data_IF_355667002016
#
_entry.id   IF_355667002016
#
_cell.length_a   1.000
_cell.length_b   1.000
_cell.length_c   1.000
_cell.angle_alpha   90.00
_cell.angle_beta   90.00
_cell.angle_gamma   90.00
#
_symmetry.space_group_name_H-M   'P 1'
#
loop_
_entity.id
_entity.type
_entity.pdbx_description
1 polymer ?
#
# COMPACT_ATOMS: atom_id res chain seq x y z
N UNK A 1 -10.38 13.08 -24.36
CA UNK A 1 -10.16 12.06 -23.91
C UNK A 1 -9.38 12.45 -22.19
N UNK A 2 -10.00 12.23 -21.61
CA UNK A 2 -9.57 12.72 -20.16
C UNK A 2 -9.12 11.56 -19.39
N UNK A 3 -7.41 11.64 -19.85
CA UNK A 3 -7.09 10.67 -19.18
C UNK A 3 -6.44 10.56 -18.15
N UNK A 4 -6.73 12.00 -17.47
CA UNK A 4 -5.80 12.04 -15.92
C UNK A 4 -7.17 12.45 -14.89
N UNK A 5 -6.70 11.98 -13.45
CA UNK A 5 -7.79 12.36 -12.42
C UNK A 5 -8.35 13.56 -12.59
N UNK A 6 -9.23 13.27 -12.27
CA UNK A 6 -10.01 14.51 -11.04
C UNK A 6 -9.80 15.19 -10.18
N UNK A 7 -9.89 16.55 -9.82
CA UNK A 7 -9.54 16.99 -8.48
C UNK A 7 -10.17 15.62 -7.42
N UNK A 8 -11.67 15.97 -7.49
CA UNK A 8 -12.73 14.70 -6.94
C UNK A 8 -12.10 13.33 -6.71
N UNK A 9 -11.59 12.66 -7.96
CA UNK A 9 -11.14 11.26 -7.82
C UNK A 9 -9.94 11.00 -7.01
N UNK A 10 -8.98 12.31 -7.37
CA UNK A 10 -7.76 12.67 -6.34
C UNK A 10 -8.28 12.50 -4.25
N UNK A 11 -9.53 13.39 -4.30
CA UNK A 11 -10.09 13.54 -3.06
C UNK A 11 -10.30 12.51 -2.39
N UNK A 12 -11.37 11.57 -3.30
CA UNK A 12 -11.85 10.10 -3.50
C UNK A 12 -10.74 9.43 -2.50
N UNK A 13 -9.90 8.98 -3.49
CA UNK A 13 -8.60 8.53 -2.97
C UNK A 13 -7.79 8.05 -1.75
N UNK A 14 -7.51 9.79 -1.21
CA UNK A 14 -7.32 9.69 0.12
C UNK A 14 -8.22 9.73 1.03
N UNK A 15 -9.47 9.95 0.90
CA UNK A 15 -10.44 9.58 1.72
C UNK A 15 -10.60 8.36 2.37
N UNK A 16 -10.65 7.31 0.93
CA UNK A 16 -10.00 6.05 0.76
C UNK A 16 -9.15 5.17 1.98
N UNK A 17 -8.19 5.69 1.57
CA UNK A 17 -6.80 5.55 2.16
C UNK A 17 -6.93 5.90 3.58
N UNK A 18 -7.36 7.12 4.24
CA UNK A 18 -7.55 7.37 5.68
C UNK A 18 -8.83 6.91 6.54
N UNK A 19 -9.32 6.24 5.47
CA UNK A 19 -10.56 5.56 6.21
C UNK A 19 -9.78 3.90 6.56
N UNK A 20 -9.07 3.40 5.81
CA UNK A 20 -8.61 2.27 6.08
C UNK A 20 -7.47 2.39 6.62
N UNK A 21 -6.81 3.50 6.56
CA UNK A 21 -5.86 3.70 8.27
C UNK A 21 -6.69 3.52 9.64
N UNK A 22 -7.27 4.66 9.33
CA UNK A 22 -8.75 4.09 10.77
C UNK A 22 -9.20 3.10 11.10
N UNK A 23 -9.65 2.09 10.18
CA UNK A 23 -9.64 0.61 10.68
C UNK A 23 -8.75 0.05 10.72
N UNK A 24 -7.54 0.21 10.46
CA UNK A 24 -6.71 -0.91 10.53
C UNK A 24 -5.81 -0.28 11.63
N UNK A 25 -5.95 1.35 12.50
CA UNK A 25 -5.50 1.53 13.66
C UNK A 25 -6.34 0.56 14.98
N UNK A 26 -7.75 1.08 14.38
CA UNK A 26 -8.97 0.37 15.38
C UNK A 26 -8.61 -1.53 15.70
N UNK A 27 -8.30 -1.86 14.33
CA UNK A 27 -8.36 -3.50 14.09
C UNK A 27 -6.52 -3.49 15.78
N UNK A 28 -5.80 -3.14 15.35
CA UNK A 28 -4.41 -3.28 15.63
C UNK A 28 -4.46 -2.74 17.36
N UNK A 29 -5.71 -1.77 18.07
CA UNK A 29 -6.08 -1.42 18.96
C UNK A 29 -6.49 -2.65 19.75
N UNK A 30 -7.60 -3.32 19.36
CA UNK A 30 -8.31 -4.45 19.94
C UNK A 30 -7.21 -5.94 20.08
N UNK A 31 -6.54 -6.07 18.83
CA UNK A 31 -5.06 -7.03 19.25
C UNK A 31 -4.42 -6.89 20.47
N UNK A 32 -4.24 -5.01 20.33
CA UNK A 32 -3.01 -5.11 21.61
C UNK A 32 -4.00 -5.45 22.79
N UNK A 33 -5.14 -4.39 23.05
CA UNK A 33 -6.16 -5.15 24.30
C UNK A 33 -6.40 -6.72 24.62
N UNK A 34 -5.87 -7.49 23.28
CA UNK A 34 -6.19 -8.99 23.44
C UNK A 34 -5.05 -9.34 24.14
N UNK A 35 -3.93 -8.66 23.59
CA UNK A 35 -2.70 -9.01 23.79
C UNK A 35 -1.85 -8.37 25.36
N UNK A 36 -3.12 -8.11 26.23
CA UNK A 36 -2.96 -7.59 27.68
C UNK A 36 -1.80 -6.38 27.78
N UNK A 37 -1.96 -5.56 26.74
CA UNK A 37 -1.21 -4.57 26.94
C UNK A 37 -1.66 -3.55 27.25
N UNK A 38 -0.78 -2.50 28.37
CA UNK A 38 -1.80 -1.19 29.18
C UNK A 38 -2.77 -0.34 27.85
N UNK A 39 -3.56 -0.25 28.49
CA UNK A 39 -4.35 0.86 27.74
C UNK A 39 -3.66 1.89 27.25
N UNK A 40 -2.99 2.69 27.68
CA UNK A 40 -2.30 3.79 26.91
C UNK A 40 -1.05 3.66 26.24
N UNK A 41 -0.31 1.78 26.32
CA UNK A 41 0.21 1.41 25.53
C UNK A 41 -0.84 1.25 24.22
N UNK A 42 -1.81 0.34 24.59
CA UNK A 42 -2.79 -0.17 23.23
C UNK A 42 -3.06 1.20 22.76
N UNK A 43 -3.77 2.33 23.10
CA UNK A 43 -3.98 3.41 22.79
C UNK A 43 -3.15 4.02 21.40
N UNK A 44 -1.44 4.01 21.79
CA UNK A 44 -0.53 4.30 21.03
C UNK A 44 0.04 3.75 20.31
N UNK A 45 -0.33 1.99 19.91
CA UNK A 45 0.14 1.41 19.08
C UNK A 45 -0.97 1.25 17.85
N UNK A 46 -0.59 1.44 16.82
CA UNK A 46 -0.80 2.05 15.41
C UNK A 46 0.24 1.04 14.76
N UNK A 47 -0.28 1.01 13.87
CA UNK A 47 -0.08 0.33 11.83
C UNK A 47 -0.12 1.84 10.90
N UNK A 48 0.53 1.56 9.90
CA UNK A 48 0.78 2.62 8.56
C UNK A 48 0.64 1.92 7.57
N UNK A 49 -0.22 2.22 6.57
CA UNK A 49 -0.65 2.79 5.65
C UNK A 49 0.59 3.13 4.54
N UNK A 50 0.71 2.41 3.36
CA UNK A 50 1.84 3.34 3.17
C UNK A 50 1.29 3.18 1.41
N UNK A 51 1.11 4.11 0.53
CA UNK A 51 1.02 3.46 -1.17
C UNK A 51 2.43 3.63 -1.83
N UNK A 52 2.20 2.80 -2.49
CA UNK A 52 3.11 2.80 -4.01
C UNK A 52 2.99 2.03 -5.34
N UNK A 53 3.78 1.89 -6.15
CA UNK A 53 3.67 1.65 -7.47
C UNK A 53 3.30 2.85 -8.14
N UNK A 54 2.41 2.57 -9.34
CA UNK A 54 2.23 3.53 -10.26
C UNK A 54 1.03 4.82 -9.27
N UNK A 55 0.90 4.74 -8.17
CA UNK A 55 -0.29 5.62 -7.24
C UNK A 55 0.61 6.64 -6.60
N UNK A 56 1.39 6.04 -5.95
CA UNK A 56 2.85 6.99 -5.53
C UNK A 56 4.04 7.34 -6.58
N UNK A 57 3.72 7.25 -7.48
CA UNK A 57 4.76 7.53 -8.63
C UNK A 57 4.05 8.65 -9.57
N UNK A 58 2.68 8.75 -9.37
CA UNK A 58 1.51 9.94 -10.03
C UNK A 58 1.45 9.14 -11.59
N UNK A 59 1.75 7.90 -12.09
CA UNK A 59 1.07 7.47 -12.95
C UNK A 59 -0.07 6.72 -12.95
N UNK A 60 -0.82 7.64 -12.10
CA UNK A 60 -2.68 7.18 -12.09
C UNK A 60 -3.19 7.57 -13.31
N UNK A 61 -3.95 7.18 -13.96
CA UNK A 61 -4.89 7.44 -14.93
C UNK A 61 -6.70 7.21 -14.33
N UNK A 62 -7.20 7.99 -14.95
CA UNK A 62 -8.83 7.37 -14.39
C UNK A 62 -8.74 5.83 -14.23
N UNK A 63 -9.78 5.71 -13.33
CA UNK A 63 -10.14 4.00 -12.75
C UNK A 63 -9.64 3.11 -12.71
N UNK A 64 -7.88 3.85 -12.67
CA UNK A 64 -6.94 2.46 -12.02
C UNK A 64 -6.94 2.52 -10.26
N UNK A 65 -6.66 1.13 -9.80
CA UNK A 65 -6.85 0.98 -8.18
C UNK A 65 -5.50 1.94 -7.69
N UNK A 66 -5.67 1.30 -6.28
CA UNK A 66 -4.10 1.87 -5.19
C UNK A 66 -3.92 0.88 -5.14
N UNK A 67 -2.42 0.76 -5.00
CA UNK A 67 -1.58 0.07 -4.66
C UNK A 67 -1.32 0.29 -2.92
N UNK A 68 -1.35 -0.55 -1.91
CA UNK A 68 -1.14 -0.18 -0.44
C UNK A 68 -0.88 -0.87 0.08
N UNK A 69 0.54 -0.63 1.22
CA UNK A 69 0.40 -1.96 2.03
C UNK A 69 0.38 -1.53 3.22
N UNK A 70 -0.46 -2.16 4.38
CA UNK A 70 -0.48 -2.10 5.74
C UNK A 70 0.80 -3.01 6.20
N UNK A 71 1.52 -1.53 7.38
CA UNK A 71 2.93 -2.30 8.08
C UNK A 71 2.29 -2.31 9.23
N UNK A 72 1.98 -3.65 10.10
CA UNK A 72 1.29 -3.74 11.19
C UNK A 72 2.71 -4.52 12.57
N UNK A 73 2.64 -3.98 13.86
CA UNK A 73 3.49 -4.76 14.90
C UNK A 73 3.52 -6.07 14.62
N UNK A 74 4.61 -6.54 15.81
CA UNK A 74 5.25 -7.70 15.63
C UNK A 74 4.05 -8.70 16.24
N UNK A 75 3.40 -8.63 16.86
CA UNK A 75 1.89 -9.47 17.73
C UNK A 75 0.70 -9.32 16.44
N UNK A 76 0.91 -8.74 15.69
CA UNK A 76 -0.06 -8.63 14.32
C UNK A 76 0.18 -9.54 13.54
N UNK A 77 -0.30 -10.66 13.26
CA UNK A 77 0.10 -11.74 12.12
C UNK A 77 -0.43 -12.01 10.67
N UNK A 78 -0.29 -12.60 10.24
CA UNK A 78 -0.40 -12.51 8.30
C UNK A 78 -1.78 -13.12 8.69
N UNK A 79 -1.49 -14.37 9.27
CA UNK A 79 -3.08 -15.11 9.20
C UNK A 79 -4.44 -14.23 9.75
N UNK A 80 -4.34 -13.53 10.37
CA UNK A 80 -5.40 -12.45 11.42
C UNK A 80 -5.77 -11.34 10.52
N UNK A 81 -4.77 -10.76 9.55
CA UNK A 81 -4.94 -10.19 8.22
C UNK A 81 -5.84 -10.59 7.52
N UNK A 82 -5.53 -11.88 6.93
CA UNK A 82 -6.93 -12.58 6.12
C UNK A 82 -7.96 -13.09 6.77
N UNK A 83 -8.07 -13.16 7.94
CA UNK A 83 -8.99 -13.61 8.62
C UNK A 83 -9.64 -12.43 9.37
N UNK A 84 -9.36 -11.87 10.47
CA UNK A 84 -9.60 -11.15 11.28
C UNK A 84 -10.13 -9.80 10.59
N UNK A 85 -8.74 -9.20 10.36
CA UNK A 85 -9.00 -7.95 9.19
C UNK A 85 -10.13 -7.97 8.29
N UNK A 86 -9.66 -8.75 7.34
CA UNK A 86 -11.18 -9.05 6.60
C UNK A 86 -12.30 -9.18 7.20
N UNK A 87 -12.64 -9.85 7.91
CA UNK A 87 -14.30 -9.50 8.46
C UNK A 87 -14.68 -8.06 8.98
N UNK A 88 -13.53 -7.59 9.77
CA UNK A 88 -13.65 -6.10 10.07
C UNK A 88 -14.11 -5.01 9.06
N UNK A 89 -13.74 -5.48 7.48
CA UNK A 89 -13.28 -4.85 6.44
C UNK A 89 -14.88 -4.92 6.17
N UNK A 90 -15.29 -6.03 5.68
CA UNK A 90 -16.55 -6.42 5.04
C UNK A 90 -17.88 -6.16 6.18
N UNK A 91 -17.97 -5.90 7.69
CA UNK A 91 -18.59 -5.24 8.37
C UNK A 91 -18.93 -3.66 7.96
N UNK A 92 -18.20 -3.03 7.40
CA UNK A 92 -18.58 -1.76 6.92
C UNK A 92 -18.75 -1.26 5.95
N UNK A 93 -19.89 0.12 5.96
CA UNK A 93 -20.60 -0.11 5.02
C UNK A 93 -20.28 0.90 3.40
N UNK A 94 -18.48 0.98 3.70
CA UNK A 94 -17.60 2.29 3.22
C UNK A 94 -16.72 0.89 2.59
N UNK A 95 -17.00 -0.17 2.29
CA UNK A 95 -16.02 -1.00 2.16
C UNK A 95 -16.96 -2.53 1.35
N UNK A 96 -16.51 -2.64 0.13
CA UNK A 96 -16.73 -3.48 -1.15
C UNK A 96 -16.05 -4.52 -1.22
N UNK A 97 -16.98 -5.63 -0.87
CA UNK A 97 -16.03 -6.83 -1.70
C UNK A 97 -14.57 -7.17 -1.21
N UNK A 98 -14.41 -7.24 0.16
CA UNK A 98 -12.96 -7.79 0.71
C UNK A 98 -13.01 -8.74 0.57
N UNK A 99 -11.48 -9.30 -0.42
CA UNK A 99 -11.21 -10.81 -0.62
C UNK A 99 -9.54 -11.01 -0.33
N UNK A 100 -9.51 -11.72 0.31
CA UNK A 100 -7.80 -12.27 0.48
C UNK A 100 -7.57 -13.10 -0.82
N UNK A 101 -6.27 -12.98 -0.96
CA UNK A 101 -5.46 -14.20 -1.94
C UNK A 101 -4.57 -14.13 -1.38
N UNK A 102 -4.37 -15.13 -0.08
CA UNK A 102 -3.32 -15.85 0.55
C UNK A 102 -1.73 -16.61 -0.22
N UNK A 103 -2.54 -17.12 -1.43
CA UNK A 103 -1.94 -18.07 -2.03
C UNK A 103 -1.12 -17.31 -3.36
N UNK A 104 -1.27 -15.74 -3.31
CA UNK A 104 -0.40 -15.46 -4.74
C UNK A 104 1.01 -15.48 -4.39
N UNK A 105 1.77 -15.05 -5.62
CA UNK A 105 3.29 -14.30 -5.34
C UNK A 105 3.75 -13.44 -4.25
N UNK A 106 3.24 -12.23 -3.99
CA UNK A 106 2.68 -11.83 -3.07
C UNK A 106 1.19 -11.74 -2.43
N UNK A 107 0.86 -12.45 -1.03
CA UNK A 107 -0.13 -12.25 -0.66
C UNK A 107 -0.97 -10.89 -0.81
N UNK A 108 -2.01 -10.35 -0.89
CA UNK A 108 -2.51 -9.28 -0.54
C UNK A 108 -4.37 -9.65 -0.27
N UNK A 109 -4.82 -8.43 -0.03
CA UNK A 109 -6.38 -8.46 -0.18
C UNK A 109 -6.63 -7.27 -0.54
N UNK A 110 -7.93 -8.00 -1.20
CA UNK A 110 -8.57 -7.08 -2.81
C UNK A 110 -9.69 -6.57 -2.19
N UNK A 111 -10.00 -5.59 -2.36
CA UNK A 111 -11.13 -4.53 -1.99
C UNK A 111 -11.50 -2.92 -2.41
N UNK A 112 -13.06 -2.39 -2.61
CA UNK A 112 -13.33 -1.32 -3.10
C UNK A 112 -13.76 -0.37 -1.84
N UNK A 113 -13.12 0.42 -1.69
CA UNK A 113 -13.04 1.66 -0.23
C UNK A 113 -13.90 2.90 -1.24
N UNK A 114 -15.20 3.23 -0.50
CA UNK A 114 -15.77 4.32 -0.79
C UNK A 114 -15.64 4.65 -2.52
N UNK A 115 -15.71 3.37 -3.27
CA UNK A 115 -15.76 3.40 -4.70
C UNK A 115 -14.81 2.65 -5.29
N UNK A 116 -13.07 3.04 -4.52
CA UNK A 116 -11.90 3.27 -4.95
C UNK A 116 -11.62 1.80 -4.76
N UNK A 117 -11.10 1.05 -5.97
CA UNK A 117 -10.39 -0.61 -5.62
C UNK A 117 -8.97 -0.04 -5.42
N UNK A 118 -8.71 -1.17 -4.19
CA UNK A 118 -7.54 -1.54 -3.70
C UNK A 118 -7.01 -2.49 -3.48
N UNK A 119 -5.68 -2.82 -3.78
CA UNK A 119 -4.98 -4.10 -3.29
C UNK A 119 -4.05 -3.35 -1.99
N UNK A 120 -4.18 -4.08 -1.08
CA UNK A 120 -3.69 -3.95 0.49
C UNK A 120 -3.14 -5.28 0.21
N UNK A 121 -1.69 -4.86 0.35
CA UNK A 121 -0.71 -5.88 1.25
C UNK A 121 -0.23 -5.69 2.55
N UNK A 122 0.38 -6.91 3.14
CA UNK A 122 0.69 -6.74 4.49
C UNK A 122 2.13 -7.62 4.76
N UNK A 123 2.98 -6.66 5.78
CA UNK A 123 4.13 -6.51 6.49
C UNK A 123 4.14 -6.34 7.88
N UNK A 124 5.23 -7.55 8.31
CA UNK A 124 5.04 -7.60 10.03
C UNK A 124 6.40 -7.05 10.02
N UNK A 125 6.31 -6.05 11.21
CA UNK A 125 7.96 -5.32 11.40
C UNK A 125 8.28 -5.81 13.10
N UNK A 126 9.40 -6.09 13.13
CA UNK A 126 9.81 -6.48 14.71
C UNK A 126 9.91 -5.15 15.68
N UNK A 127 8.34 -4.43 15.85
CA UNK A 127 8.25 -3.64 16.78
C UNK A 127 6.93 -3.42 17.08
N UNK A 128 6.67 -3.10 18.59
CA UNK A 128 5.45 -2.95 19.24
C UNK A 128 4.36 -1.84 18.60
N UNK A 129 5.05 -1.24 18.14
CA UNK A 129 4.39 0.07 17.26
C UNK A 129 4.78 0.63 16.15
N UNK A 130 3.90 0.84 15.06
CA UNK A 130 5.02 1.74 14.06
C UNK A 130 3.90 2.66 13.91
N UNK A 131 4.84 3.98 14.38
CA UNK A 131 4.74 5.47 14.41
C UNK A 131 4.23 6.24 12.84
N UNK A 132 3.75 7.03 13.04
CA UNK A 132 3.11 8.47 12.36
C UNK A 132 4.44 8.15 11.18
N UNK A 133 5.17 8.78 11.75
CA UNK A 133 6.93 9.18 11.44
C UNK A 133 7.75 8.05 10.81
N UNK A 134 7.32 6.78 10.84
CA UNK A 134 7.51 5.83 10.47
C UNK A 134 8.09 5.40 9.03
N UNK A 135 9.31 5.26 8.35
CA UNK A 135 9.86 5.11 7.27
C UNK A 135 10.02 4.12 6.79
N UNK A 136 10.06 3.30 6.01
CA UNK A 136 10.55 2.06 5.53
C UNK A 136 11.42 1.73 4.83
N UNK A 137 11.73 3.20 4.61
CA UNK A 137 13.39 3.09 3.49
C UNK A 137 14.46 3.92 4.01
N UNK A 138 14.04 3.87 5.70
CA UNK A 138 15.45 4.72 6.59
C UNK A 138 16.03 3.60 7.11
N UNK A 139 16.04 2.34 7.21
CA UNK A 139 16.84 1.42 7.66
C UNK A 139 17.11 0.19 7.21
N UNK A 140 17.81 -0.35 6.34
CA UNK A 140 17.87 -1.23 5.55
C UNK A 140 18.46 -2.37 6.11
N UNK A 141 19.01 -2.58 7.25
CA UNK A 141 19.56 -3.72 7.59
C UNK A 141 18.07 -4.43 8.69
N UNK A 142 18.14 -3.44 9.97
CA UNK A 142 17.05 -3.82 10.84
C UNK A 142 15.83 -4.14 10.65
N UNK A 143 14.93 -3.40 9.32
CA UNK A 143 13.66 -3.57 9.39
C UNK A 143 13.40 -5.01 9.23
N UNK A 144 14.43 -4.96 8.22
CA UNK A 144 14.26 -6.57 7.94
C UNK A 144 14.41 -7.95 8.19
N UNK A 145 15.42 -7.50 9.31
CA UNK A 145 16.13 -8.70 10.06
C UNK A 145 14.42 -8.65 10.44
N UNK A 146 14.51 -10.81 10.90
CA UNK A 146 13.12 -11.50 11.59
C UNK A 146 11.94 -10.88 10.07
N UNK A 147 12.17 -10.87 9.01
CA UNK A 147 10.79 -10.21 8.26
C UNK A 147 10.64 -11.76 7.14
N UNK A 148 9.51 -12.23 6.86
CA UNK A 148 9.87 -13.66 6.65
C UNK A 148 9.82 -13.67 5.06
N UNK A 149 9.86 -14.79 4.44
CA UNK A 149 9.73 -13.88 2.76
C UNK A 149 8.60 -13.39 2.29
N UNK A 150 7.88 -13.50 2.31
CA UNK A 150 6.58 -12.53 1.76
C UNK A 150 6.50 -11.45 2.31
N UNK A 151 6.66 -10.91 3.79
CA UNK A 151 7.28 -9.46 4.28
C UNK A 151 7.82 -9.12 3.42
N UNK A 152 9.42 -9.15 3.24
CA UNK A 152 10.28 -9.30 2.44
C UNK A 152 9.48 -8.43 0.76
N UNK A 153 8.52 -9.40 0.33
CA UNK A 153 8.78 -9.05 -0.96
C UNK A 153 7.62 -7.77 -1.34
N UNK A 154 6.76 -7.76 -0.09
CA UNK A 154 5.50 -7.02 -0.03
C UNK A 154 6.04 -5.43 0.06
N UNK A 155 7.32 -5.63 1.52
CA UNK A 155 7.93 -4.14 1.49
C UNK A 155 8.96 -3.37 0.47
N UNK A 156 8.96 -4.72 -0.97
CA UNK A 156 10.16 -3.90 -1.76
C UNK A 156 9.32 -2.68 -2.89
N UNK A 157 7.85 -3.12 -2.99
CA UNK A 157 7.00 -2.03 -3.42
C UNK A 157 6.87 -1.17 -3.28
N UNK A 158 7.02 -0.60 -1.65
CA UNK A 158 7.47 0.76 -1.34
C UNK A 158 8.47 1.34 -1.33
N UNK A 159 9.47 0.51 -0.85
CA UNK A 159 11.22 0.84 -1.36
C UNK A 159 11.63 1.57 -1.99
N UNK A 160 10.91 0.50 -3.14
CA UNK A 160 11.65 0.59 -4.46
C UNK A 160 10.73 2.17 -4.75
N UNK A 161 9.98 2.46 -4.72
CA UNK A 161 8.94 3.37 -5.26
C UNK A 161 9.75 4.43 -4.40
N UNK A 162 9.98 4.48 -3.28
CA UNK A 162 10.41 5.72 -2.45
C UNK A 162 12.10 5.72 -2.74
N UNK A 163 12.96 5.23 -3.25
CA UNK A 163 14.25 5.58 -3.20
C UNK A 163 14.11 5.54 -5.25
N UNK A 164 13.20 5.46 -5.70
CA UNK A 164 13.62 6.11 -7.36
C UNK A 164 12.99 7.44 -6.71
N UNK A 165 11.60 7.96 -6.42
CA UNK A 165 11.48 9.26 -5.70
C UNK A 165 12.64 10.11 -5.12
N UNK A 166 13.52 9.51 -4.36
CA UNK A 166 14.70 9.92 -3.73
C UNK A 166 15.84 10.12 -4.14
N UNK A 167 15.77 9.65 -5.50
CA UNK A 167 17.19 10.09 -6.35
C UNK A 167 17.25 10.34 -7.62
N UNK A 168 15.66 10.73 -7.85
CA UNK A 168 15.38 12.16 -8.87
C UNK A 168 15.86 13.75 -8.14
N UNK A 169 16.30 14.37 -9.17
CA UNK A 169 16.54 16.05 -8.60
C UNK A 169 15.33 16.86 -8.33
N UNK A 170 13.98 16.70 -9.08
CA UNK A 170 12.58 17.41 -9.44
C UNK A 170 11.75 15.65 -9.58
N UNK A 171 11.32 16.11 -8.41
CA UNK A 171 9.97 14.69 -8.01
C UNK A 171 8.80 14.75 -9.04
N UNK A 172 8.46 16.22 -9.33
CA UNK A 172 7.48 17.10 -9.90
C UNK A 172 7.78 16.80 -11.10
N UNK A 173 8.73 17.02 -11.70
CA UNK A 173 9.34 17.00 -12.89
C UNK A 173 9.67 15.71 -13.80
N UNK A 174 10.06 14.78 -12.91
CA UNK A 174 9.69 13.46 -12.91
C UNK A 174 8.64 12.63 -12.94
N UNK A 175 7.90 13.37 -12.37
CA UNK A 175 5.83 12.89 -12.10
C UNK A 175 5.61 13.30 -13.48
N UNK A 176 5.64 14.57 -13.83
CA UNK A 176 5.09 14.78 -15.49
C UNK A 176 5.49 14.04 -16.64
N UNK A 177 7.16 13.88 -16.45
CA UNK A 177 8.02 13.38 -17.91
C UNK A 177 6.92 11.15 -17.68
N UNK A 178 7.31 10.78 -16.90
CA UNK A 178 6.71 9.41 -16.59
C UNK A 178 5.51 9.13 -16.81
N UNK A 179 4.48 10.26 -16.57
CA UNK A 179 3.30 10.27 -16.74
C UNK A 179 3.18 10.45 -18.73
N UNK A 180 3.65 11.40 -19.26
CA UNK A 180 3.73 11.74 -20.95
C UNK A 180 4.33 9.96 -20.83
N UNK A 181 5.75 9.59 -20.72
CA UNK A 181 5.62 7.94 -20.95
C UNK A 181 5.16 6.89 -20.99
N UNK A 182 4.24 7.17 -19.64
CA UNK A 182 3.41 5.74 -19.26
C UNK A 182 2.29 5.62 -20.40
N UNK A 183 1.87 7.08 -20.88
CA UNK A 183 0.69 7.42 -22.28
C UNK A 183 0.97 7.13 -23.42
N UNK A 184 1.89 7.73 -23.69
CA UNK A 184 3.06 6.80 -24.88
C UNK A 184 3.02 5.56 -25.17
N UNK A 185 3.66 4.63 -23.76
CA UNK A 185 3.76 2.92 -24.05
C UNK A 185 2.72 2.48 -24.28
N UNK A 186 1.51 3.24 -23.51
CA UNK A 186 0.30 2.14 -23.70
C UNK A 186 -0.17 2.60 -24.84
N UNK A 187 -0.29 3.82 -25.28
CA UNK A 187 -1.14 3.98 -27.04
C UNK A 187 -0.21 3.15 -27.79
N UNK A 188 1.35 3.30 -27.59
CA UNK A 188 1.91 2.11 -28.44
C UNK A 188 1.85 0.71 -28.20
N UNK A 189 0.74 0.20 -27.44
CA UNK A 189 0.51 -1.50 -26.90
C UNK A 189 1.74 -2.10 -26.20
N UNK A 190 2.92 -0.99 -25.87
CA UNK A 190 4.18 -1.69 -25.11
C UNK A 190 4.21 -1.67 -23.63
N UNK A 191 2.66 -2.03 -22.80
CA UNK A 191 2.96 -1.59 -21.52
C UNK A 191 2.39 -2.45 -21.09
N UNK A 192 2.88 -4.05 -20.47
CA UNK A 192 2.13 -4.76 -19.55
C UNK A 192 3.38 -5.74 -19.50
N UNK A 193 3.74 -5.73 -18.07
CA UNK A 193 4.35 -6.61 -17.03
C UNK A 193 4.52 -8.08 -17.59
N UNK A 194 3.06 -8.27 -17.74
CA UNK A 194 2.21 -9.96 -17.52
C UNK A 194 2.87 -10.40 -19.34
N UNK A 195 2.52 -9.51 -19.81
CA UNK A 195 3.18 -9.99 -21.43
C UNK A 195 4.64 -9.76 -22.04
N UNK A 196 5.17 -9.55 -21.16
CA UNK A 196 6.97 -9.29 -21.68
C UNK A 196 7.32 -8.04 -21.56
N UNK A 197 6.66 -6.92 -21.69
CA UNK A 197 6.67 -5.34 -21.83
C UNK A 197 7.14 -4.51 -20.83
N UNK A 198 7.79 -3.77 -20.97
CA UNK A 198 7.91 -3.13 -19.37
C UNK A 198 6.46 -2.24 -18.81
N UNK A 199 6.68 -2.91 -17.51
CA UNK A 199 5.67 -2.27 -16.65
C UNK A 199 6.02 -0.72 -15.74
N UNK A 200 4.96 -0.49 -15.04
CA UNK A 200 5.25 0.79 -14.47
C UNK A 200 6.44 1.25 -13.60
N UNK A 201 6.74 0.29 -13.19
CA UNK A 201 8.17 0.31 -12.21
C UNK A 201 9.56 0.21 -12.94
N UNK A 202 9.16 -0.11 -14.40
CA UNK A 202 10.72 -0.27 -15.49
C UNK A 202 10.41 0.66 -16.14
N UNK A 203 9.37 1.53 -16.72
CA UNK A 203 9.15 2.67 -17.17
C UNK A 203 9.59 3.90 -16.70
N UNK A 204 9.61 3.58 -15.12
CA UNK A 204 9.94 4.79 -14.11
C UNK A 204 11.56 4.45 -13.44
N UNK A 205 12.08 3.57 -14.09
CA UNK A 205 13.94 3.51 -13.62
C UNK A 205 14.39 3.97 -15.03
N UNK A 206 13.72 3.74 -16.52
CA UNK A 206 14.41 4.55 -17.25
C UNK A 206 14.08 5.69 -17.08
#
# INVERSE_FOLDING_TARGET
MDVFESREEMHQRREALSKLQGMSNRWIYTKAVEQNLPEHIARSTTGKIFTFGSYQLGLNFRGAGIDAQLVAPRFITREQFFSDFQALLAEDDSVEDPHAVPHAYVPLLKLKCMGVEVDLLFAQVDMMSVRSDFNLSDNCERLLRNMDKRDVRSVNGVRVTEDILNLVYGKNVFKAALKVIGLWAKRRNIYSNAMGFLGGVSWAIL
#
